data_IF_042936586035
#
_entry.id   IF_042936586035
#
_cell.length_a   1.000
_cell.length_b   1.000
_cell.length_c   1.000
_cell.angle_alpha   90.00
_cell.angle_beta   90.00
_cell.angle_gamma   90.00
#
_symmetry.space_group_name_H-M   'P 1'
#
loop_
_entity.id
_entity.type
_entity.pdbx_description
1 polymer ?
#
# COMPACT_ATOMS: atom_id res chain seq x y z
N UNK A 1 20.88 8.81 -5.73
CA UNK A 1 20.04 9.79 -5.66
C UNK A 1 20.74 11.30 -5.66
N UNK A 2 20.41 12.30 -6.96
CA UNK A 2 20.78 13.33 -6.48
C UNK A 2 19.16 14.31 -6.04
N UNK A 3 19.68 15.09 -5.45
CA UNK A 3 19.02 16.39 -5.02
C UNK A 3 17.80 17.25 -6.33
N UNK A 4 16.93 17.40 -6.57
CA UNK A 4 16.31 18.06 -7.90
C UNK A 4 16.32 19.81 -7.36
N UNK A 5 16.91 20.34 -8.45
CA UNK A 5 17.16 21.87 -8.29
C UNK A 5 16.09 22.66 -7.58
N UNK A 6 15.19 22.23 -8.02
CA UNK A 6 13.87 23.10 -7.69
C UNK A 6 13.36 22.54 -6.04
N UNK A 7 13.86 21.60 -5.65
CA UNK A 7 13.45 21.04 -4.07
C UNK A 7 14.64 21.41 -2.91
N UNK A 8 14.40 22.00 -1.97
CA UNK A 8 15.14 22.57 -1.16
C UNK A 8 15.69 21.31 -0.15
N UNK A 9 16.96 21.30 0.78
CA UNK A 9 17.61 19.88 1.15
C UNK A 9 16.76 19.49 2.34
N UNK A 10 15.43 20.08 2.98
CA UNK A 10 14.52 19.27 3.74
C UNK A 10 13.65 18.75 3.04
N UNK A 11 12.64 19.09 2.10
CA UNK A 11 12.06 18.73 1.17
C UNK A 11 12.21 17.36 0.86
N UNK A 12 13.76 17.46 0.03
CA UNK A 12 13.89 16.29 0.03
C UNK A 12 14.71 15.24 0.86
N UNK A 13 14.52 15.41 1.62
CA UNK A 13 15.04 14.92 2.98
C UNK A 13 13.74 13.97 3.42
N UNK A 14 12.38 14.72 3.64
CA UNK A 14 10.82 14.42 3.86
C UNK A 14 10.67 13.19 2.51
N UNK A 15 10.99 13.80 1.31
CA UNK A 15 10.75 12.62 0.21
C UNK A 15 11.19 11.58 0.08
N UNK A 16 12.49 11.36 0.55
CA UNK A 16 13.49 10.18 0.89
C UNK A 16 12.90 9.73 1.72
N UNK A 17 12.51 10.06 3.21
CA UNK A 17 12.12 9.58 4.27
C UNK A 17 10.54 8.80 4.03
N UNK A 18 9.66 9.22 2.55
CA UNK A 18 8.64 9.01 2.46
C UNK A 18 9.00 7.90 1.81
N UNK A 19 9.57 7.86 0.90
CA UNK A 19 9.86 6.60 -0.44
C UNK A 19 10.23 5.30 -0.01
N UNK A 20 11.36 5.90 1.11
CA UNK A 20 11.94 4.32 2.09
C UNK A 20 10.91 3.87 2.26
N UNK A 21 9.52 4.19 2.54
CA UNK A 21 8.77 3.64 3.74
C UNK A 21 7.85 2.74 1.96
N UNK A 22 8.56 2.50 0.92
CA UNK A 22 7.58 1.74 -0.08
C UNK A 22 8.97 0.96 -0.59
N UNK A 23 8.49 -0.55 -0.74
CA UNK A 23 9.37 -1.29 -1.78
C UNK A 23 9.05 -1.62 -2.98
N UNK A 24 9.26 -1.95 -3.91
CA UNK A 24 8.62 -2.72 -5.54
C UNK A 24 9.64 -3.80 -5.25
N UNK A 25 8.54 -5.29 -5.76
CA UNK A 25 8.73 -6.16 -5.44
C UNK A 25 7.56 -7.34 -6.24
N UNK A 26 8.12 -7.90 -7.66
CA UNK A 26 7.30 -8.62 -8.31
C UNK A 26 6.70 -7.89 -9.06
N UNK A 27 6.80 -6.25 -9.88
CA UNK A 27 5.98 -5.46 -10.49
C UNK A 27 5.60 -4.80 -9.59
N UNK A 28 5.06 -5.27 -7.85
CA UNK A 28 4.09 -4.61 -7.13
C UNK A 28 4.56 -3.51 -6.49
N UNK A 29 4.03 -2.66 -6.19
CA UNK A 29 4.59 -1.80 -4.99
C UNK A 29 4.02 -2.14 -3.74
N UNK A 30 4.52 -2.25 -2.66
CA UNK A 30 4.80 -3.08 -1.08
C UNK A 30 5.02 -1.75 -0.26
N UNK A 31 4.00 -1.47 0.62
CA UNK A 31 4.46 -0.33 1.78
C UNK A 31 4.87 -1.04 3.07
N UNK A 32 5.44 -0.63 3.69
CA UNK A 32 6.12 -1.26 5.17
C UNK A 32 5.40 -0.69 6.19
N UNK A 33 5.05 -1.72 7.05
CA UNK A 33 4.10 -1.71 8.23
C UNK A 33 5.00 -1.27 9.11
N UNK A 34 4.58 -1.30 10.73
CA UNK A 34 5.70 -1.14 11.70
C UNK A 34 6.67 -2.68 11.44
N UNK A 35 7.64 -2.21 12.84
CA UNK A 35 8.49 -4.11 12.89
C UNK A 35 7.65 -5.14 13.16
N UNK A 36 8.00 -6.07 12.18
CA UNK A 36 7.70 -7.35 12.16
C UNK A 36 6.22 -8.00 11.50
N UNK A 37 6.18 -6.76 11.52
CA UNK A 37 4.54 -6.84 10.47
C UNK A 37 4.79 -6.64 8.93
N UNK A 38 3.80 -7.94 8.29
CA UNK A 38 3.80 -7.94 6.51
C UNK A 38 3.59 -6.70 5.84
N UNK A 39 4.65 -6.52 4.64
CA UNK A 39 4.45 -5.82 3.59
C UNK A 39 2.69 -5.93 3.22
N UNK A 40 2.12 -4.65 2.66
CA UNK A 40 0.77 -4.26 2.41
C UNK A 40 1.04 -4.11 1.06
N UNK A 41 0.28 -4.61 0.08
CA UNK A 41 -0.11 -4.40 -1.59
C UNK A 41 -0.32 -2.55 -1.50
N UNK A 42 0.37 -1.62 -2.39
CA UNK A 42 -0.31 -0.71 -2.65
C UNK A 42 -1.19 -1.01 -3.75
N UNK A 43 -1.93 -0.29 -3.88
CA UNK A 43 -3.46 -0.22 -4.97
C UNK A 43 -3.89 1.04 -5.26
N UNK A 44 -3.68 1.49 -6.70
CA UNK A 44 -3.82 3.00 -6.46
C UNK A 44 -4.71 3.55 -7.64
N UNK A 45 -5.16 2.52 -7.88
CA UNK A 45 -6.22 2.54 -9.56
C UNK A 45 -7.72 1.88 -8.73
N UNK A 46 -8.62 2.59 -8.88
CA UNK A 46 -10.56 2.30 -8.66
C UNK A 46 -10.76 0.64 -9.22
N UNK A 47 -10.28 0.68 -10.27
CA UNK A 47 -10.64 -0.68 -10.77
C UNK A 47 -10.31 -1.98 -10.09
N UNK A 48 -9.00 -1.63 -9.56
CA UNK A 48 -8.04 -2.88 -9.14
C UNK A 48 -8.31 -2.66 -7.84
N UNK A 49 -9.34 -2.04 -6.99
CA UNK A 49 -9.45 -1.73 -5.40
C UNK A 49 -10.81 -2.72 -6.03
N UNK A 50 -11.85 -2.54 -6.33
CA UNK A 50 -13.04 -2.93 -6.89
C UNK A 50 -12.88 -4.21 -6.97
N UNK A 51 -12.45 -4.91 -7.87
CA UNK A 51 -12.12 -6.42 -8.25
C UNK A 51 -11.47 -7.14 -6.68
N UNK A 52 -10.52 -6.73 -6.06
CA UNK A 52 -9.76 -6.84 -4.62
C UNK A 52 -11.56 -7.04 -3.46
N UNK A 53 -11.92 -5.94 -3.62
CA UNK A 53 -13.36 -6.05 -2.82
C UNK A 53 -14.41 -7.53 -2.84
N UNK A 54 -14.77 -7.31 -4.69
CA UNK A 54 -15.22 -7.87 -4.65
C UNK A 54 -14.89 -9.77 -4.28
N UNK A 55 -14.02 -9.79 -5.06
CA UNK A 55 -12.84 -11.46 -4.97
C UNK A 55 -12.76 -11.51 -3.39
N UNK A 56 -12.33 -10.84 -2.35
CA UNK A 56 -12.40 -11.06 -0.90
C UNK A 56 -13.94 -11.10 -0.62
N UNK A 57 -14.65 -10.51 -0.43
CA UNK A 57 -15.63 -10.39 -0.18
C UNK A 57 -16.58 -12.14 -0.20
N UNK A 58 -16.46 -12.46 -1.30
CA UNK A 58 -16.66 -13.88 -2.31
C UNK A 58 -16.30 -14.87 -1.85
N UNK A 59 -14.62 -14.82 -1.52
CA UNK A 59 -13.86 -15.91 -1.02
C UNK A 59 -14.09 -15.66 0.67
N UNK A 60 -14.94 -14.75 0.94
CA UNK A 60 -14.91 -14.85 2.51
C UNK A 60 -16.75 -15.47 3.28
N UNK A 61 -17.17 -15.86 2.04
CA UNK A 61 -18.27 -16.45 2.58
C UNK A 61 -19.41 -15.34 2.46
N UNK A 62 -19.80 -13.90 1.81
CA UNK A 62 -20.74 -12.78 2.22
C UNK A 62 -20.31 -12.31 3.89
N UNK A 63 -19.14 -12.37 4.32
CA UNK A 63 -19.10 -12.04 5.22
C UNK A 63 -19.75 -10.30 5.62
N UNK A 64 -19.78 -10.02 6.87
CA UNK A 64 -20.35 -8.53 7.44
C UNK A 64 -19.26 -7.68 7.10
N UNK A 65 -19.47 -6.44 6.26
CA UNK A 65 -18.34 -5.14 6.05
C UNK A 65 -17.11 -5.41 6.80
N UNK A 66 -16.99 -5.47 7.94
CA UNK A 66 -16.41 -4.98 8.87
C UNK A 66 -15.10 -6.88 8.61
N UNK A 67 -15.83 -7.19 8.45
CA UNK A 67 -15.03 -8.76 8.02
C UNK A 67 -14.00 -8.63 6.64
N UNK A 68 -14.53 -8.13 5.50
CA UNK A 68 -14.29 -7.90 4.32
C UNK A 68 -12.73 -6.76 5.12
N UNK A 69 -13.30 -5.79 4.98
CA UNK A 69 -12.24 -4.20 5.92
C UNK A 69 -11.12 -5.13 6.61
N UNK A 70 -11.18 -5.34 7.71
CA UNK A 70 -10.14 -6.21 7.96
C UNK A 70 -9.06 -6.97 7.51
N UNK A 71 -9.69 -7.70 6.60
CA UNK A 71 -8.80 -8.50 5.68
C UNK A 71 -7.85 -7.55 4.44
N UNK A 72 -8.76 -6.49 3.94
CA UNK A 72 -8.10 -5.99 2.84
C UNK A 72 -7.36 -4.97 3.85
N UNK A 73 -7.53 -4.17 4.87
CA UNK A 73 -6.61 -3.97 5.51
C UNK A 73 -4.97 -4.48 5.82
N UNK A 74 -4.90 -5.85 6.21
CA UNK A 74 -4.27 -6.52 6.49
C UNK A 74 -3.18 -7.16 5.19
N UNK A 75 -4.13 -6.47 4.16
CA UNK A 75 -3.47 -6.93 2.80
C UNK A 75 -2.98 -5.97 1.15
N UNK A 76 -3.64 -4.73 1.99
CA UNK A 76 -4.01 -3.93 1.04
C UNK A 76 -3.40 -2.33 1.46
N UNK A 77 -2.99 -1.39 1.02
CA UNK A 77 -3.12 -0.03 1.35
C UNK A 77 -3.61 0.78 -0.10
#
# INVERSE_FOLDING_TARGET
MRRPAQMTRSEFRNFKRSAMQYIVRDRQLFRKQSKNVPLVRVVDNARGREEILARLHDESGHRSREGTYRKVADRYF
#
